data_IF_328431932109
#
_entry.id   IF_328431932109
#
_cell.length_a   1.000
_cell.length_b   1.000
_cell.length_c   1.000
_cell.angle_alpha   90.00
_cell.angle_beta   90.00
_cell.angle_gamma   90.00
#
_symmetry.space_group_name_H-M   'P 1'
#
loop_
_entity.id
_entity.type
_entity.pdbx_description
1 polymer ?
#
# COMPACT_ATOMS: atom_id res chain seq x y z
N UNK A 1 -10.90 0.56 16.42
CA UNK A 1 -10.20 0.04 15.57
C UNK A 1 -8.87 -0.28 16.16
N UNK A 2 -8.08 -0.90 15.97
CA UNK A 2 -6.64 -1.37 16.44
C UNK A 2 -5.94 -0.25 14.87
N UNK A 3 -4.88 0.58 14.99
CA UNK A 3 -4.46 0.87 14.20
C UNK A 3 -4.00 0.21 13.00
N UNK A 4 -3.84 -1.14 13.18
CA UNK A 4 -3.46 -1.55 11.57
C UNK A 4 -4.45 -1.67 10.92
N UNK A 5 -5.62 -1.64 11.63
CA UNK A 5 -7.18 -1.93 10.85
C UNK A 5 -7.07 -0.19 10.12
N UNK A 6 -6.37 0.37 10.27
CA UNK A 6 -6.21 1.59 9.16
C UNK A 6 -5.43 1.90 8.34
N UNK A 7 -4.60 1.31 8.81
CA UNK A 7 -3.46 1.28 7.37
C UNK A 7 -4.00 0.56 5.71
N UNK A 8 -3.47 1.23 5.34
CA UNK A 8 -4.46 0.90 3.27
C UNK A 8 -5.50 0.97 3.74
N UNK A 9 -6.55 2.08 3.91
CA UNK A 9 -8.30 2.37 3.77
C UNK A 9 -8.12 3.06 2.45
N UNK A 10 -8.99 2.32 1.77
CA UNK A 10 -9.25 2.61 0.79
C UNK A 10 -10.29 4.58 0.90
N UNK A 11 -9.92 5.35 0.11
CA UNK A 11 -10.43 6.48 -0.06
C UNK A 11 -10.31 6.87 -1.57
N UNK A 12 -11.32 8.27 -1.72
CA UNK A 12 -11.39 9.01 -2.75
C UNK A 12 -11.01 10.38 -2.95
N UNK A 13 -10.53 11.03 -3.66
CA UNK A 13 -10.63 12.50 -3.76
C UNK A 13 -12.36 13.36 -3.93
N UNK A 14 -12.98 12.24 -4.20
CA UNK A 14 -14.04 12.72 -4.53
C UNK A 14 -15.30 11.70 -4.01
N UNK A 15 -16.01 12.08 -3.20
CA UNK A 15 -16.91 10.78 -2.83
C UNK A 15 -17.68 10.16 -3.86
N UNK A 16 -18.00 11.07 -4.68
CA UNK A 16 -19.12 10.44 -5.87
C UNK A 16 -18.44 10.05 -7.06
N UNK A 17 -17.17 9.42 -7.02
CA UNK A 17 -16.28 8.64 -7.79
C UNK A 17 -16.40 7.19 -6.96
N UNK A 18 -16.76 6.51 -8.68
CA UNK A 18 -16.55 5.04 -8.51
C UNK A 18 -16.02 4.29 -9.36
N UNK A 19 -14.68 4.64 -9.67
CA UNK A 19 -14.00 4.06 -10.93
C UNK A 19 -13.03 3.27 -9.81
N UNK A 20 -13.22 2.15 -10.13
CA UNK A 20 -12.01 0.97 -9.09
C UNK A 20 -11.44 0.08 -9.97
N UNK A 21 -10.90 0.61 -11.13
CA UNK A 21 -10.39 0.36 -12.28
C UNK A 21 -8.70 0.69 -11.83
N UNK A 22 -7.90 -0.41 -11.86
CA UNK A 22 -6.36 0.11 -11.60
C UNK A 22 -6.16 0.67 -13.21
N UNK A 23 -5.33 1.40 -12.93
CA UNK A 23 -5.20 2.27 -14.24
C UNK A 23 -3.13 2.31 -14.51
N UNK A 24 -3.03 3.87 -13.16
CA UNK A 24 -1.38 4.21 -13.26
C UNK A 24 -1.42 4.29 -12.02
N UNK A 25 -0.82 3.64 -10.88
CA UNK A 25 -0.27 3.67 -10.04
C UNK A 25 0.43 4.98 -9.85
N UNK A 26 0.31 5.89 -8.54
CA UNK A 26 1.21 6.71 -8.00
C UNK A 26 1.44 6.89 -6.80
N UNK A 27 2.54 7.19 -6.01
CA UNK A 27 2.87 7.94 -5.15
C UNK A 27 2.85 8.77 -3.89
N UNK A 28 2.20 9.91 -3.64
CA UNK A 28 2.60 10.67 -2.76
C UNK A 28 3.17 10.76 -1.28
N UNK A 29 4.41 10.78 -1.29
CA UNK A 29 5.07 10.62 0.36
C UNK A 29 5.01 11.73 1.33
N UNK A 30 4.45 12.58 0.63
CA UNK A 30 4.04 13.73 1.79
C UNK A 30 2.32 13.36 2.72
N UNK A 31 1.75 12.89 1.72
CA UNK A 31 0.40 12.62 2.52
C UNK A 31 0.53 10.91 2.73
N UNK A 32 1.40 10.30 2.06
CA UNK A 32 1.29 8.50 2.12
C UNK A 32 0.15 8.25 1.88
N UNK A 33 -0.09 8.44 0.48
CA UNK A 33 -1.51 7.94 -0.49
C UNK A 33 -0.72 7.01 -1.40
N UNK A 34 -1.33 5.92 -1.35
CA UNK A 34 -0.88 5.39 -3.04
C UNK A 34 -2.19 5.26 -3.73
N UNK A 35 -2.16 5.95 -4.73
CA UNK A 35 -2.94 6.03 -5.93
C UNK A 35 -2.60 4.89 -6.94
N UNK A 36 -4.16 4.37 -7.45
CA UNK A 36 -4.53 3.19 -8.26
C UNK A 36 -4.71 4.30 -9.54
N UNK A 37 -5.57 4.92 -9.47
CA UNK A 37 -6.13 6.08 -10.19
C UNK A 37 -6.23 7.24 -9.82
N UNK A 38 -6.79 8.51 -10.91
CA UNK A 38 -6.56 9.65 -10.39
C UNK A 38 -7.05 10.18 -9.06
N UNK A 39 -8.15 9.42 -8.67
CA UNK A 39 -8.90 9.46 -7.35
C UNK A 39 -8.89 8.70 -6.48
N UNK A 40 -9.21 6.98 -6.61
CA UNK A 40 -9.16 6.44 -5.59
C UNK A 40 -7.25 6.02 -5.35
N UNK A 41 -7.08 5.92 -3.61
CA UNK A 41 -6.32 5.85 -2.82
C UNK A 41 -6.24 5.19 -1.77
N UNK A 42 -5.18 4.72 -1.78
CA UNK A 42 -4.96 3.28 -0.04
C UNK A 42 -4.14 4.53 1.09
N UNK A 43 -4.38 5.00 1.88
CA UNK A 43 -3.87 5.97 2.59
C UNK A 43 -3.07 5.35 4.03
N UNK A 44 -2.23 6.44 4.00
CA UNK A 44 -1.75 5.88 5.52
C UNK A 44 -0.65 4.73 5.17
N UNK A 45 -0.13 4.58 4.04
CA UNK A 45 1.42 3.22 3.28
C UNK A 45 2.33 4.62 3.33
N UNK A 46 2.73 4.39 4.21
CA UNK A 46 4.69 4.69 4.16
C UNK A 46 4.93 4.49 3.56
N UNK A 47 6.01 5.46 3.26
CA UNK A 47 6.64 5.18 2.20
C UNK A 47 8.32 4.17 2.09
N UNK A 48 8.44 3.53 3.37
CA UNK A 48 8.80 2.33 3.27
C UNK A 48 8.01 0.97 2.92
N UNK A 49 6.89 1.39 3.28
CA UNK A 49 5.82 -0.40 3.14
C UNK A 49 5.71 0.09 1.33
N UNK A 50 5.67 1.19 0.51
CA UNK A 50 5.62 1.64 -0.79
C UNK A 50 7.02 1.19 -1.17
N UNK A 51 8.21 1.24 -0.68
CA UNK A 51 9.23 0.65 -1.38
C UNK A 51 10.06 -0.80 -0.89
N UNK A 52 9.20 -1.10 -0.47
CA UNK A 52 9.28 -2.44 -0.32
C UNK A 52 9.38 -3.24 -1.46
N UNK A 53 10.81 -4.05 -1.19
CA UNK A 53 11.34 -4.81 -2.44
C UNK A 53 11.27 -6.41 -2.13
N UNK A 54 10.40 -7.45 -2.88
CA UNK A 54 11.23 -8.75 -2.43
C UNK A 54 11.70 -9.05 -3.96
N UNK A 55 12.92 -9.36 -4.18
CA UNK A 55 14.10 -9.64 -5.04
C UNK A 55 13.93 -8.43 -5.60
N UNK A 56 14.17 -8.27 -7.18
CA UNK A 56 13.73 -7.05 -7.99
C UNK A 56 12.60 -5.88 -8.05
N UNK A 57 11.88 -6.87 -7.76
CA UNK A 57 10.72 -5.99 -7.39
C UNK A 57 10.01 -5.35 -6.43
N UNK A 58 9.37 -4.41 -6.80
CA UNK A 58 8.93 -3.37 -5.72
C UNK A 58 7.40 -3.97 -5.22
N UNK A 59 7.03 -4.19 -4.22
CA UNK A 59 5.31 -5.40 -4.29
C UNK A 59 4.21 -4.73 -4.49
N UNK A 60 4.04 -3.47 -4.45
CA UNK A 60 2.62 -2.69 -4.56
C UNK A 60 2.76 -2.31 -5.71
N UNK A 61 3.84 -1.97 -6.02
CA UNK A 61 3.76 -1.35 -7.58
C UNK A 61 3.90 -2.53 -8.36
N UNK A 62 4.23 -3.60 -8.68
CA UNK A 62 4.32 -4.93 -9.34
C UNK A 62 2.82 -5.57 -9.73
N UNK A 63 2.37 -5.41 -8.32
CA UNK A 63 0.87 -6.12 -8.19
C UNK A 63 0.41 -4.87 -8.68
N UNK A 64 -0.13 -3.44 -8.93
CA UNK A 64 -1.16 -2.65 -9.37
C UNK A 64 -0.92 -2.82 -11.10
N UNK A 65 0.49 -3.11 -11.71
CA UNK A 65 0.91 -2.82 -13.09
C UNK A 65 0.31 -4.32 -12.97
N UNK A 66 0.65 -5.26 -12.69
CA UNK A 66 0.09 -6.60 -13.39
C UNK A 66 -1.46 -7.05 -13.35
N UNK A 67 -2.43 -6.26 -12.73
CA UNK A 67 -3.63 -6.07 -12.65
C UNK A 67 -4.27 -4.91 -13.25
N UNK A 68 -3.19 -3.77 -14.55
CA UNK A 68 -4.32 -3.19 -14.91
C UNK A 68 -4.96 -3.12 -15.67
N UNK A 69 -6.21 -2.40 -15.78
CA UNK A 69 -7.55 -2.46 -16.16
C UNK A 69 -8.22 -3.51 -15.87
N UNK A 70 -8.31 -4.12 -14.37
CA UNK A 70 -9.13 -4.63 -14.09
C UNK A 70 -9.80 -3.84 -12.50
N UNK A 71 -10.76 -4.52 -12.19
CA UNK A 71 -11.09 -3.71 -10.71
C UNK A 71 -10.53 -4.15 -9.66
N UNK A 72 -10.35 -3.20 -8.57
CA UNK A 72 -9.34 -3.51 -7.32
C UNK A 72 -10.37 -4.45 -6.52
N UNK A 73 -9.43 -5.71 -6.26
CA UNK A 73 -9.88 -6.34 -4.42
C UNK A 73 -9.59 -5.17 -3.40
N UNK A 74 -10.16 -4.52 -2.53
CA UNK A 74 -9.80 -4.16 -1.76
C UNK A 74 -9.79 -4.97 -0.08
N UNK A 75 -9.70 -5.32 -0.88
CA UNK A 75 -9.71 -6.59 0.61
C UNK A 75 -8.33 -7.33 0.78
N UNK A 76 -7.91 -8.13 -0.24
CA UNK A 76 -6.78 -8.38 -0.59
C UNK A 76 -5.63 -7.36 -0.95
N UNK A 77 -5.95 -5.85 -1.48
CA UNK A 77 -5.19 -5.24 -1.57
C UNK A 77 -4.19 -4.58 -0.35
N UNK A 78 -5.65 -4.50 0.87
CA UNK A 78 -5.40 -3.51 1.71
C UNK A 78 -4.57 -4.66 3.06
N UNK A 79 -4.79 -5.84 2.32
CA UNK A 79 -4.54 -7.20 3.36
C UNK A 79 -2.98 -6.60 3.27
N UNK A 80 -2.47 -7.14 1.66
CA UNK A 80 -0.87 -7.13 1.12
C UNK A 80 -0.46 -5.69 2.00
N UNK A 81 -0.58 -4.59 1.80
CA UNK A 81 -0.13 -2.92 2.67
C UNK A 81 0.24 -3.19 4.00
N UNK A 82 -0.98 -4.47 4.56
CA UNK A 82 -1.16 -4.45 6.05
C UNK A 82 0.48 -5.59 6.38
N UNK A 83 0.85 -6.39 5.71
CA UNK A 83 1.23 -7.45 5.73
C UNK A 83 2.46 -6.91 5.87
N UNK A 84 3.20 -6.03 4.91
CA UNK A 84 4.32 -5.37 4.31
C UNK A 84 4.92 -4.03 5.24
N UNK A 85 3.83 -3.27 6.16
CA UNK A 85 3.91 -2.94 7.28
C UNK A 85 4.08 -3.85 8.17
N UNK A 86 3.75 -5.04 8.71
CA UNK A 86 4.04 -5.58 9.84
C UNK A 86 5.60 -6.44 9.71
N UNK A 87 5.84 -6.65 8.37
CA UNK A 87 6.54 -7.19 7.94
C UNK A 87 7.86 -6.14 8.00
N UNK A 88 8.16 -5.14 8.12
CA UNK A 88 8.91 -3.62 8.62
C UNK A 88 9.33 -3.68 9.65
N UNK A 89 8.21 -3.91 10.69
CA UNK A 89 7.91 -3.81 12.18
C UNK A 89 8.88 -4.85 12.74
N UNK A 90 8.83 -6.09 12.41
CA UNK A 90 9.36 -7.08 12.36
C UNK A 90 10.88 -7.20 12.37
N UNK A 91 11.41 -6.38 11.17
CA UNK A 91 12.53 -6.25 10.53
C UNK A 91 13.57 -5.47 11.79
N UNK A 92 12.78 -3.98 12.00
CA UNK A 92 13.33 -3.25 13.25
C UNK A 92 13.84 -3.96 13.98
N UNK A 93 12.32 -4.67 14.78
CA UNK A 93 12.58 -5.58 15.90
C UNK A 93 14.10 -6.46 16.02
N UNK A 94 14.00 -7.31 15.12
CA UNK A 94 15.05 -8.19 14.65
C UNK A 94 16.36 -7.04 14.71
N UNK A 95 16.25 -6.25 13.73
CA UNK A 95 17.82 -4.89 13.64
C UNK A 95 18.21 -4.67 15.13
N UNK A 96 17.12 -4.43 15.81
CA UNK A 96 17.33 -3.62 17.38
C UNK A 96 17.92 -4.88 18.39
N UNK A 97 18.10 -6.03 17.89
CA UNK A 97 19.01 -7.22 18.85
C UNK A 97 20.02 -7.05 18.57
N UNK A 98 20.89 -6.28 19.99
CA UNK A 98 22.34 -6.36 19.99
C UNK A 98 23.21 -7.70 20.18
N UNK A 99 23.89 -8.35 19.21
CA UNK A 99 24.68 -9.58 19.45
C UNK A 99 25.92 -9.43 20.46
N UNK A 100 25.77 -9.66 21.56
CA UNK A 100 27.05 -8.95 22.73
C UNK A 100 27.71 -10.71 22.83
#
# INVERSE_FOLDING_TARGET
MSELESIGEPLYNDKNDKNLIIEKPSYNAESKRLFINTSLYFDKVESRVWAYKIGGYQVLDKYLKSHKGEEIDFTHFQKIIQTLHKSLEMESKISDISLD
#
